data_IF_513072974021
#
_entry.id   IF_513072974021
#
_cell.length_a   1.000
_cell.length_b   1.000
_cell.length_c   1.000
_cell.angle_alpha   90.00
_cell.angle_beta   90.00
_cell.angle_gamma   90.00
#
_symmetry.space_group_name_H-M   'P 1'
#
loop_
_entity.id
_entity.type
_entity.pdbx_description
1 polymer ?
#
# COMPACT_ATOMS: atom_id res chain seq x y z
N UNK A 1 -25.29 -30.52 4.76
CA UNK A 1 -25.48 -29.77 6.02
C UNK A 1 -24.27 -30.21 6.48
N UNK A 2 -23.57 -31.83 6.35
CA UNK A 2 -22.69 -32.59 6.73
C UNK A 2 -21.63 -32.03 6.41
N UNK A 3 -21.57 -32.05 4.95
CA UNK A 3 -20.41 -31.27 4.38
C UNK A 3 -19.43 -29.62 4.59
N UNK A 4 -20.59 -28.85 5.04
CA UNK A 4 -20.22 -27.42 5.29
C UNK A 4 -19.63 -27.45 6.63
N UNK A 5 -20.27 -28.19 7.98
CA UNK A 5 -19.57 -28.30 8.54
C UNK A 5 -17.91 -28.86 8.94
N UNK A 6 -17.65 -29.90 8.38
CA UNK A 6 -16.81 -30.57 7.95
C UNK A 6 -15.45 -29.53 7.27
N UNK A 7 -16.36 -28.61 6.18
CA UNK A 7 -15.36 -27.74 5.94
C UNK A 7 -15.05 -26.59 6.87
N UNK A 8 -16.02 -26.49 7.48
CA UNK A 8 -15.41 -25.11 8.48
C UNK A 8 -14.69 -25.97 9.34
N UNK A 9 -14.65 -26.94 9.94
CA UNK A 9 -13.60 -27.27 10.90
C UNK A 9 -12.24 -27.84 10.76
N UNK A 10 -12.33 -27.85 9.22
CA UNK A 10 -10.87 -27.99 8.53
C UNK A 10 -10.33 -26.74 8.01
N UNK A 11 -10.91 -25.55 8.01
CA UNK A 11 -10.62 -24.32 7.87
C UNK A 11 -10.17 -24.01 9.41
N UNK A 12 -10.96 -24.31 10.29
CA UNK A 12 -10.29 -23.65 11.60
C UNK A 12 -8.81 -24.54 11.94
N UNK A 13 -8.92 -25.54 11.59
CA UNK A 13 -7.80 -26.64 12.21
C UNK A 13 -6.52 -26.35 11.39
N UNK A 14 -6.79 -25.82 9.89
CA UNK A 14 -5.60 -25.13 9.11
C UNK A 14 -5.36 -23.80 9.43
N UNK A 15 -6.36 -22.74 9.99
CA UNK A 15 -5.71 -21.69 10.25
C UNK A 15 -4.91 -22.01 11.91
N UNK A 16 -5.13 -22.68 12.72
CA UNK A 16 -4.31 -22.81 13.86
C UNK A 16 -3.28 -23.46 13.58
N UNK A 17 -3.28 -24.61 12.45
CA UNK A 17 -1.58 -25.21 12.14
C UNK A 17 -0.86 -24.35 11.51
N UNK A 18 -1.32 -23.38 10.32
CA UNK A 18 -0.86 -22.20 10.13
C UNK A 18 -0.12 -21.18 11.40
N UNK A 19 -0.97 -20.63 12.13
CA UNK A 19 -0.46 -19.92 13.33
C UNK A 19 0.32 -20.30 13.89
N UNK A 20 0.35 -21.65 14.46
CA UNK A 20 1.50 -21.96 15.33
C UNK A 20 2.77 -22.15 14.46
N UNK A 21 2.46 -22.82 13.06
CA UNK A 21 3.76 -22.67 12.04
C UNK A 21 4.63 -21.45 11.72
N UNK A 22 3.92 -20.78 11.85
CA UNK A 22 3.82 -19.01 11.85
C UNK A 22 5.08 -18.42 13.06
N UNK A 23 4.68 -18.75 14.19
CA UNK A 23 5.60 -18.78 15.45
C UNK A 23 6.93 -19.52 15.17
N UNK A 24 7.35 -20.42 15.01
CA UNK A 24 7.57 -21.29 15.00
C UNK A 24 9.25 -20.94 13.82
N UNK A 25 8.57 -20.52 12.71
CA UNK A 25 9.66 -19.64 11.51
C UNK A 25 9.82 -18.34 12.59
N UNK A 26 9.34 -17.47 13.06
CA UNK A 26 9.59 -16.49 13.28
C UNK A 26 10.56 -17.22 14.57
N UNK A 27 10.59 -17.47 15.36
CA UNK A 27 11.88 -17.65 16.63
C UNK A 27 12.86 -18.55 15.73
N UNK A 28 13.01 -19.48 14.82
CA UNK A 28 13.56 -19.89 13.61
C UNK A 28 15.10 -18.57 12.33
N UNK A 29 14.42 -17.55 12.57
CA UNK A 29 14.26 -16.26 12.03
C UNK A 29 15.28 -15.18 12.61
N UNK A 30 15.30 -15.39 14.20
CA UNK A 30 15.06 -14.28 14.82
C UNK A 30 14.45 -13.08 15.12
N UNK A 31 13.42 -13.53 14.90
CA UNK A 31 12.12 -12.19 14.40
C UNK A 31 10.88 -12.45 15.71
N UNK A 32 10.73 -11.31 16.63
CA UNK A 32 9.92 -10.90 17.20
C UNK A 32 8.72 -11.11 17.12
N UNK A 33 7.50 -11.60 17.70
CA UNK A 33 6.19 -12.50 17.42
C UNK A 33 5.34 -10.85 17.34
N UNK A 34 5.36 -10.14 16.67
CA UNK A 34 4.43 -9.38 16.38
C UNK A 34 3.32 -9.13 15.40
N UNK A 35 2.58 -8.63 15.04
CA UNK A 35 1.45 -8.95 13.94
C UNK A 35 2.08 -8.47 12.37
N UNK A 36 2.66 -7.41 12.49
CA UNK A 36 3.80 -7.04 11.37
C UNK A 36 4.42 -8.53 11.12
N UNK A 37 5.16 -8.96 11.76
CA UNK A 37 6.02 -9.95 11.71
C UNK A 37 5.28 -11.10 10.92
N UNK A 38 4.06 -11.67 11.47
CA UNK A 38 3.29 -12.42 11.26
C UNK A 38 2.73 -12.67 10.03
N UNK A 39 2.40 -11.49 9.56
CA UNK A 39 1.44 -10.80 8.14
C UNK A 39 3.04 -11.36 7.19
N UNK A 40 3.76 -10.48 7.56
CA UNK A 40 4.52 -10.62 6.71
C UNK A 40 5.14 -11.81 5.77
N UNK A 41 5.23 -12.75 7.10
CA UNK A 41 5.19 -14.44 6.82
C UNK A 41 4.25 -15.36 6.15
N UNK A 42 3.11 -14.61 6.48
CA UNK A 42 1.84 -15.70 5.57
C UNK A 42 1.88 -15.12 4.23
N UNK A 43 2.36 -13.84 3.61
CA UNK A 43 2.29 -13.20 2.83
C UNK A 43 3.62 -13.95 1.74
N UNK A 44 4.48 -14.24 2.13
CA UNK A 44 5.60 -15.20 1.75
C UNK A 44 5.05 -16.49 1.46
N UNK A 45 4.11 -17.15 2.33
CA UNK A 45 3.73 -18.40 2.72
C UNK A 45 2.84 -18.51 1.40
N UNK A 46 1.50 -17.67 1.23
CA UNK A 46 0.44 -17.76 0.09
C UNK A 46 1.39 -17.10 -0.85
N UNK A 47 1.97 -16.99 -1.22
CA UNK A 47 3.00 -16.63 -2.26
C UNK A 47 3.99 -17.75 -2.75
N UNK A 48 3.89 -18.39 -1.94
CA UNK A 48 5.12 -19.82 -1.91
C UNK A 48 6.25 -19.42 -2.27
N UNK A 49 6.86 -18.54 -1.35
CA UNK A 49 8.34 -17.45 -1.58
C UNK A 49 8.90 -18.07 0.06
N UNK A 50 10.01 -18.46 -0.77
CA UNK A 50 11.10 -18.56 0.65
C UNK A 50 11.50 -17.51 1.70
N UNK A 51 11.14 -17.99 2.57
CA UNK A 51 11.06 -16.64 3.81
C UNK A 51 12.49 -16.60 4.74
N UNK A 52 12.83 -15.73 4.31
CA UNK A 52 14.06 -14.79 5.07
C UNK A 52 13.94 -13.46 6.19
N UNK A 53 14.53 -13.24 6.96
CA UNK A 53 14.73 -12.02 7.77
C UNK A 53 14.48 -11.06 7.05
N UNK A 54 15.90 -10.68 5.75
CA UNK A 54 15.64 -9.81 4.98
C UNK A 54 14.47 -9.28 4.23
N UNK A 55 13.52 -10.75 3.50
CA UNK A 55 12.38 -10.59 2.95
C UNK A 55 11.16 -9.87 4.02
N UNK A 56 10.97 -10.42 5.10
CA UNK A 56 9.92 -10.17 5.86
C UNK A 56 10.18 -8.61 6.41
N UNK A 57 11.21 -7.98 6.72
CA UNK A 57 11.88 -7.06 6.84
C UNK A 57 11.77 -5.59 5.11
N UNK A 58 12.22 -5.99 4.32
CA UNK A 58 11.27 -5.81 2.94
C UNK A 58 9.74 -5.73 2.85
N UNK A 59 9.38 -6.49 3.18
CA UNK A 59 7.64 -6.45 2.90
C UNK A 59 7.53 -5.68 4.20
N UNK A 60 7.60 -5.54 5.66
CA UNK A 60 7.18 -4.71 6.27
C UNK A 60 8.11 -2.82 6.12
N UNK A 61 8.81 -2.89 5.11
CA UNK A 61 9.16 -1.54 5.00
C UNK A 61 8.19 -1.20 3.53
N UNK A 62 7.88 -2.01 2.97
CA UNK A 62 7.44 -1.39 1.62
C UNK A 62 6.00 -1.53 2.24
N UNK A 63 5.33 -2.10 3.34
CA UNK A 63 3.80 -2.19 3.74
C UNK A 63 3.56 -0.43 4.61
N UNK A 64 5.05 -0.64 5.45
CA UNK A 64 4.87 0.77 5.73
C UNK A 64 5.22 1.59 5.28
N UNK A 65 5.80 2.32 4.01
CA UNK A 65 6.28 3.21 3.07
C UNK A 65 4.27 3.23 2.61
N UNK A 66 3.97 2.12 2.19
CA UNK A 66 2.23 2.53 1.36
C UNK A 66 1.40 2.53 2.45
N UNK A 67 1.54 3.12 3.60
CA UNK A 67 0.50 3.02 4.47
C UNK A 67 0.39 4.79 5.28
N UNK A 68 1.94 5.24 4.99
CA UNK A 68 2.46 6.47 5.35
C UNK A 68 2.31 7.28 4.03
N UNK A 69 2.29 6.69 2.85
CA UNK A 69 1.57 7.29 1.26
C UNK A 69 0.24 7.79 1.49
N UNK A 70 -0.44 6.86 2.12
CA UNK A 70 -2.10 6.61 1.75
C UNK A 70 -2.11 7.88 2.84
N UNK A 71 -1.98 7.43 3.93
CA UNK A 71 -2.17 9.05 4.91
C UNK A 71 -1.53 10.16 4.92
N UNK A 72 -0.97 10.60 4.03
CA UNK A 72 -0.69 11.85 3.80
C UNK A 72 -0.84 12.11 2.27
N UNK A 73 -1.65 11.33 1.62
CA UNK A 73 -2.09 11.71 0.07
C UNK A 73 -3.22 12.75 0.39
N UNK A 74 -3.22 13.64 0.37
CA UNK A 74 -4.03 15.03 0.54
C UNK A 74 -4.50 15.51 -0.69
N UNK A 75 -5.90 15.80 -0.59
CA UNK A 75 -5.96 16.35 -2.39
C UNK A 75 -5.34 17.59 -3.18
N UNK A 76 -4.96 18.61 -1.98
CA UNK A 76 -4.02 19.25 -2.77
C UNK A 76 -2.62 18.96 -3.57
N UNK A 77 -2.40 17.96 -2.44
CA UNK A 77 -0.95 17.04 -2.63
C UNK A 77 -0.67 16.67 -3.68
N UNK A 78 -2.21 15.44 -3.72
CA UNK A 78 -2.34 15.03 -5.03
C UNK A 78 -2.66 15.73 -6.91
N UNK A 79 -2.80 16.77 -6.51
CA UNK A 79 -3.15 17.82 -7.48
C UNK A 79 -2.22 18.73 -7.80
N UNK A 80 -0.70 18.91 -6.37
CA UNK A 80 0.37 20.03 -7.03
C UNK A 80 0.99 18.36 -7.52
N UNK A 81 1.37 17.41 -7.28
CA UNK A 81 2.15 16.52 -7.87
C UNK A 81 1.85 16.17 -9.50
N UNK A 82 0.34 15.87 -9.72
CA UNK A 82 -0.18 15.96 -11.27
C UNK A 82 0.12 17.28 -12.01
N UNK A 83 0.10 18.28 -11.24
CA UNK A 83 0.80 19.67 -12.31
C UNK A 83 1.81 19.91 -12.60
N UNK A 84 2.79 19.02 -11.85
CA UNK A 84 4.04 18.88 -11.91
C UNK A 84 4.87 17.84 -12.73
N UNK A 85 3.55 16.94 -13.48
CA UNK A 85 3.81 16.05 -14.28
C UNK A 85 4.53 15.20 -13.36
N UNK A 86 4.30 14.68 -12.27
CA UNK A 86 4.49 13.71 -11.68
C UNK A 86 3.51 12.87 -11.13
N UNK A 87 2.77 11.32 -12.06
CA UNK A 87 1.72 10.44 -11.54
C UNK A 87 2.21 9.70 -10.61
N UNK A 88 1.49 9.64 -9.69
CA UNK A 88 1.82 8.76 -8.33
C UNK A 88 1.32 7.60 -8.25
N UNK A 89 0.49 7.29 -9.21
CA UNK A 89 0.07 6.09 -9.98
C UNK A 89 1.01 5.35 -10.32
N UNK A 90 2.03 5.51 -11.02
CA UNK A 90 2.97 4.86 -11.86
C UNK A 90 4.29 4.90 -11.54
N UNK A 91 4.59 6.05 -10.54
CA UNK A 91 6.38 6.49 -9.95
C UNK A 91 5.93 5.09 -8.80
N UNK A 92 7.30 4.96 -8.68
CA UNK A 92 7.49 4.33 -7.07
C UNK A 92 7.35 4.90 -5.93
N UNK A 93 6.73 3.90 -5.18
CA UNK A 93 5.68 4.18 -4.12
C UNK A 93 6.74 4.81 -2.87
N UNK A 94 7.81 4.40 -3.55
CA UNK A 94 8.97 5.14 -2.38
C UNK A 94 9.70 6.96 -2.85
N UNK A 95 9.43 7.26 -3.95
CA UNK A 95 9.61 7.93 -4.28
C UNK A 95 8.11 9.29 -4.31
N UNK A 96 7.32 8.55 -4.73
CA UNK A 96 5.58 9.62 -3.91
C UNK A 96 5.45 9.61 -2.58
N UNK A 97 6.27 8.93 -1.45
CA UNK A 97 6.29 8.69 -0.54
C UNK A 97 7.05 9.92 0.01
N UNK A 98 8.44 10.14 -0.95
CA UNK A 98 9.50 11.03 -0.35
C UNK A 98 8.97 12.19 -0.45
N UNK A 99 8.15 12.77 -1.62
CA UNK A 99 7.09 13.53 -2.11
C UNK A 99 6.31 14.18 -1.14
N UNK A 100 5.81 13.48 -0.69
CA UNK A 100 4.70 13.81 0.11
C UNK A 100 5.30 14.00 1.21
N UNK A 101 6.04 13.23 1.90
CA UNK A 101 6.62 13.38 3.59
C UNK A 101 7.52 15.12 3.17
N UNK A 102 8.13 15.59 2.46
CA UNK A 102 8.76 16.60 2.05
C UNK A 102 7.82 17.98 1.70
N UNK A 103 6.65 17.79 1.09
CA UNK A 103 5.53 18.29 0.88
C UNK A 103 4.58 18.91 2.41
N UNK A 104 4.36 18.01 3.07
CA UNK A 104 3.85 18.10 4.17
C UNK A 104 4.62 18.63 5.35
N UNK A 105 5.97 18.32 5.38
CA UNK A 105 7.21 18.98 6.47
C UNK A 105 7.23 20.61 6.11
N UNK A 106 6.98 21.48 4.75
CA UNK A 106 7.03 22.09 4.12
C UNK A 106 5.62 22.70 4.70
N UNK A 107 4.27 22.02 4.61
CA UNK A 107 3.43 22.70 4.67
C UNK A 107 3.05 23.30 6.07
N UNK A 108 3.57 22.17 7.57
CA UNK A 108 3.42 22.70 9.00
C UNK A 108 4.07 23.75 9.05
N UNK A 109 5.18 24.43 8.46
CA UNK A 109 5.51 25.79 8.95
C UNK A 109 4.81 27.39 8.21
N UNK A 110 4.10 26.81 7.18
CA UNK A 110 3.60 27.84 6.16
C UNK A 110 1.99 27.43 5.67
N UNK A 111 1.02 26.39 6.81
CA UNK A 111 -0.38 26.01 6.23
C UNK A 111 -0.99 26.86 5.53
N UNK A 112 -1.25 28.04 6.01
CA UNK A 112 -2.21 28.78 5.84
C UNK A 112 -2.07 29.67 4.26
N UNK A 113 -0.69 29.98 4.45
CA UNK A 113 0.11 30.79 3.38
C UNK A 113 -0.17 29.80 1.89
N UNK A 114 0.07 28.81 2.07
CA UNK A 114 0.06 27.73 0.75
C UNK A 114 -1.49 26.80 0.47
N UNK A 115 -2.48 27.06 1.26
CA UNK A 115 -3.10 26.87 1.18
C UNK A 115 -3.98 28.35 0.27
N UNK A 116 -3.73 29.04 0.66
CA UNK A 116 -3.98 30.33 -0.23
C UNK A 116 -3.31 30.75 -1.04
N UNK A 117 -2.27 30.21 -1.68
CA UNK A 117 -1.50 30.00 -2.80
C UNK A 117 -2.44 29.03 -3.91
N UNK A 118 -2.46 27.58 -3.24
CA UNK A 118 -3.35 26.38 -3.81
C UNK A 118 -5.07 26.95 -4.52
N UNK A 119 -5.45 27.67 -3.62
CA UNK A 119 -7.06 28.28 -3.77
C UNK A 119 -6.65 29.09 -4.69
N UNK A 120 -5.64 30.04 -4.66
CA UNK A 120 -5.69 30.98 -5.53
C UNK A 120 -4.99 30.80 -7.16
N UNK A 121 -4.11 29.44 -7.26
CA UNK A 121 -3.68 29.22 -8.61
C UNK A 121 -4.77 28.47 -8.75
N UNK A 122 -5.70 27.71 -8.08
CA UNK A 122 -6.86 26.91 -8.57
C UNK A 122 -8.02 27.75 -9.40
N UNK A 123 -8.01 29.00 -8.58
CA UNK A 123 -9.05 30.48 -9.72
C UNK A 123 -8.69 30.96 -10.65
N UNK A 124 -6.91 31.06 -10.81
CA UNK A 124 -6.27 31.53 -12.01
C UNK A 124 -6.76 30.52 -13.11
N UNK A 125 -6.38 29.51 -12.83
CA UNK A 125 -6.46 28.55 -14.01
C UNK A 125 -7.96 27.64 -14.52
N UNK A 126 -9.13 28.38 -13.83
CA UNK A 126 -10.43 28.25 -13.98
C UNK A 126 -10.75 26.45 -13.48
N UNK A 127 -10.08 26.19 -12.43
CA UNK A 127 -9.97 25.13 -11.37
C UNK A 127 -9.25 23.94 -12.31
N UNK A 128 -9.99 22.93 -11.85
CA UNK A 128 -9.34 21.93 -12.27
C UNK A 128 -9.67 21.23 -13.95
N UNK A 129 -8.49 20.79 -15.04
CA UNK A 129 -8.89 20.10 -15.76
C UNK A 129 -9.99 18.86 -15.90
N UNK A 130 -10.52 18.59 -17.05
CA UNK A 130 -11.22 16.94 -16.93
C UNK A 130 -10.04 15.76 -16.72
N UNK A 131 -8.76 16.01 -17.39
CA UNK A 131 -8.00 14.73 -17.08
C UNK A 131 -7.44 15.13 -15.91
N UNK A 132 -6.83 16.47 -15.49
CA UNK A 132 -6.10 16.54 -14.19
C UNK A 132 -7.50 15.89 -13.07
N UNK A 133 -8.86 16.01 -13.33
CA UNK A 133 -10.10 15.32 -12.31
C UNK A 133 -10.03 13.77 -12.36
N UNK A 134 -9.77 13.33 -14.07
CA UNK A 134 -9.95 11.87 -13.96
C UNK A 134 -8.92 11.18 -13.10
N UNK A 135 -7.36 11.75 -13.12
CA UNK A 135 -6.10 11.20 -12.55
C UNK A 135 -6.35 11.62 -11.29
N UNK A 136 -6.99 12.68 -10.36
CA UNK A 136 -7.37 12.65 -9.09
C UNK A 136 -8.68 11.41 -8.52
N UNK A 137 -9.88 11.59 -9.41
CA UNK A 137 -10.34 10.34 -8.98
C UNK A 137 -9.84 8.67 -9.16
N UNK A 138 -9.03 8.51 -9.81
CA UNK A 138 -8.14 7.39 -10.24
C UNK A 138 -7.64 7.11 -8.81
N UNK A 139 -6.37 8.10 -8.67
CA UNK A 139 -6.00 7.85 -7.41
C UNK A 139 -6.93 7.91 -5.42
N UNK A 140 -7.51 8.23 -5.47
CA UNK A 140 -8.75 7.85 -4.62
C UNK A 140 -9.57 7.21 -4.64
N UNK A 141 -9.85 6.02 -5.66
CA UNK A 141 -9.89 5.26 -5.98
C UNK A 141 -9.11 4.09 -5.62
N UNK A 142 -7.91 3.87 -6.52
CA UNK A 142 -6.65 3.39 -5.93
C UNK A 142 -6.41 3.48 -4.25
N UNK A 143 -6.23 4.46 -3.66
CA UNK A 143 -6.38 4.07 -2.20
C UNK A 143 -7.46 3.44 -1.49
N UNK A 144 -8.84 3.80 -1.84
CA UNK A 144 -9.26 3.50 -1.22
C UNK A 144 -9.31 1.52 -0.67
N UNK A 145 -8.40 1.10 -2.23
CA UNK A 145 -8.47 -0.66 -2.34
C UNK A 145 -7.60 -0.81 -1.08
N UNK A 146 -6.46 -0.19 -1.55
CA UNK A 146 -5.31 -0.43 -0.54
C UNK A 146 -5.55 -0.17 1.47
N UNK A 147 -6.52 0.43 1.52
CA UNK A 147 -7.12 0.74 2.57
C UNK A 147 -7.32 -0.66 3.33
N UNK A 148 -8.08 -1.81 2.63
CA UNK A 148 -8.66 -2.95 2.96
C UNK A 148 -7.37 -4.07 3.01
N UNK A 149 -7.04 -4.40 2.16
CA UNK A 149 -5.65 -5.23 2.33
C UNK A 149 -4.84 -5.31 0.63
N UNK A 150 -3.68 -4.72 1.14
CA UNK A 150 -2.38 -4.40 0.36
C UNK A 150 -1.37 -5.42 0.05
N UNK A 151 -1.37 -6.34 1.66
CA UNK A 151 -0.54 -7.59 2.01
C UNK A 151 -0.52 -8.07 0.31
N UNK A 152 -1.39 -8.98 0.31
CA UNK A 152 -1.15 -9.86 -0.74
C UNK A 152 -0.98 -9.25 -2.18
N UNK A 153 -1.23 -8.38 -2.66
CA UNK A 153 -0.77 -7.72 -3.99
C UNK A 153 0.88 -7.47 -3.67
N UNK A 154 1.39 -6.97 -2.47
CA UNK A 154 2.62 -6.69 -2.18
C UNK A 154 3.21 -7.66 -2.69
N UNK A 155 2.87 -8.45 -1.82
CA UNK A 155 3.78 -10.00 -1.94
C UNK A 155 3.64 -10.65 -3.24
N UNK A 156 3.30 -10.26 -3.88
CA UNK A 156 2.97 -10.27 -6.03
C UNK A 156 3.92 -9.86 -6.56
N UNK A 157 4.06 -8.57 -6.57
CA UNK A 157 4.69 -7.93 -6.87
C UNK A 157 6.13 -8.05 -6.43
N UNK A 158 6.70 -8.58 -4.96
CA UNK A 158 8.30 -8.83 -4.74
C UNK A 158 8.52 -9.91 -5.31
N UNK A 159 7.52 -11.34 -5.13
CA UNK A 159 7.73 -12.44 -6.50
C UNK A 159 8.19 -12.53 -7.57
N UNK A 160 7.60 -11.58 -8.36
CA UNK A 160 8.05 -11.09 -9.89
C UNK A 160 8.55 -10.50 -9.66
N UNK A 161 9.37 -9.55 -8.85
CA UNK A 161 10.57 -8.69 -8.92
C UNK A 161 9.96 -7.29 -9.75
N UNK A 162 8.43 -7.08 -9.49
CA UNK A 162 7.62 -5.94 -10.35
C UNK A 162 8.36 -4.61 -9.48
N UNK A 163 8.38 -3.25 -10.10
CA UNK A 163 8.61 -1.95 -9.76
C UNK A 163 7.34 -1.96 -8.63
N UNK A 164 7.21 -1.29 -7.54
CA UNK A 164 6.23 -0.80 -6.40
C UNK A 164 5.53 0.17 -6.88
N UNK A 165 4.55 0.16 -7.44
CA UNK A 165 3.91 1.35 -7.87
C UNK A 165 2.50 1.03 -7.65
N UNK A 166 1.45 1.98 -7.25
CA UNK A 166 0.19 2.11 -7.38
C UNK A 166 -0.69 1.36 -8.03
N UNK A 167 -0.26 1.52 -9.06
CA UNK A 167 -0.70 1.35 -10.38
C UNK A 167 -0.84 -0.58 -10.50
N UNK A 168 0.70 -0.84 -10.41
CA UNK A 168 0.97 -2.43 -10.43
C UNK A 168 0.27 -2.99 -9.05
N UNK A 169 0.06 -2.45 -7.97
CA UNK A 169 -0.61 -2.73 -6.77
C UNK A 169 -1.87 -2.97 -6.81
N UNK A 170 -2.44 -2.04 -7.92
CA UNK A 170 -3.89 -2.37 -7.78
C UNK A 170 -4.16 -3.56 -9.12
N UNK A 171 -3.20 -3.67 -10.11
CA UNK A 171 -3.25 -4.79 -11.06
C UNK A 171 -3.23 -6.05 -10.27
N UNK A 172 -2.39 -6.12 -9.53
CA UNK A 172 -2.07 -7.36 -8.83
C UNK A 172 -3.39 -7.99 -7.78
N UNK A 173 -3.29 -6.74 -7.14
CA UNK A 173 -4.78 -6.87 -6.25
C UNK A 173 -6.42 -7.35 -7.34
N UNK A 174 -6.26 -6.83 -8.24
CA UNK A 174 -7.54 -6.89 -9.10
C UNK A 174 -7.41 -8.38 -9.69
N UNK A 175 -6.51 -9.01 -10.18
CA UNK A 175 -5.79 -10.37 -10.89
C UNK A 175 -5.98 -11.47 -9.47
N UNK A 176 -5.95 -10.96 -8.08
CA UNK A 176 -5.99 -11.91 -6.95
C UNK A 176 -7.63 -12.00 -7.08
N UNK A 177 -8.53 -11.20 -7.28
CA UNK A 177 -9.97 -11.31 -7.32
C UNK A 177 -10.62 -12.31 -8.01
N UNK A 178 -10.18 -12.30 -9.70
CA UNK A 178 -10.83 -12.89 -10.50
C UNK A 178 -10.21 -14.09 -10.33
#
# INVERSE_FOLDING_TARGET
AVGTEVRKDLGDSLKKAVDASTEDILKELNLENTQANRDAVRIFAENQMEITKEGVENIKEIHSTLQNLIRNMKPETALAMIRENINPMTEDIHTVNAYLTEMNAQQDNDKEEKYSRFLYKLDQTDGISEQERNQFIGIYKMMNIFTKDAGAAIGTLVKQNEEITMENLCKAYNSRRA
#
